data_IF_243976149065
#
_entry.id   IF_243976149065
#
_cell.length_a   1.000
_cell.length_b   1.000
_cell.length_c   1.000
_cell.angle_alpha   90.00
_cell.angle_beta   90.00
_cell.angle_gamma   90.00
#
_symmetry.space_group_name_H-M   'P 1'
#
loop_
_entity.id
_entity.type
_entity.pdbx_description
1 polymer ?
#
# COMPACT_ATOMS: atom_id res chain seq x y z
N UNK A 1 28.05 -14.45 67.31
CA UNK A 1 26.63 -14.69 65.96
C UNK A 1 27.09 -14.35 64.78
N UNK A 2 27.31 -15.77 64.68
CA UNK A 2 27.06 -16.31 62.85
C UNK A 2 26.31 -16.99 62.26
N UNK A 3 25.07 -16.58 62.14
CA UNK A 3 23.66 -16.92 62.22
C UNK A 3 23.35 -18.13 62.29
N UNK A 4 21.78 -18.08 62.04
CA UNK A 4 20.42 -18.64 62.50
C UNK A 4 20.43 -19.14 63.79
N UNK A 5 18.90 -18.59 64.52
CA UNK A 5 18.43 -18.45 65.49
C UNK A 5 19.18 -18.54 66.94
N UNK A 6 20.00 -17.41 66.89
CA UNK A 6 20.27 -17.11 68.61
C UNK A 6 19.07 -16.78 69.64
N UNK A 7 18.84 -17.91 70.43
CA UNK A 7 17.71 -17.30 71.64
C UNK A 7 18.20 -16.20 72.31
N UNK A 8 19.23 -15.92 72.25
CA UNK A 8 20.05 -15.10 73.75
C UNK A 8 19.60 -13.76 73.34
N UNK A 9 19.69 -13.30 71.61
CA UNK A 9 19.43 -11.99 71.46
C UNK A 9 18.32 -12.18 70.32
N UNK A 10 17.54 -12.51 70.50
CA UNK A 10 15.88 -12.86 69.40
C UNK A 10 15.39 -11.56 69.17
N UNK A 11 15.42 -10.72 69.90
CA UNK A 11 15.04 -9.15 69.57
C UNK A 11 15.89 -8.58 69.29
N UNK A 12 17.59 -8.10 69.41
CA UNK A 12 17.41 -7.32 68.76
C UNK A 12 18.26 -7.69 66.89
N UNK A 13 18.12 -9.50 67.10
CA UNK A 13 18.16 -9.98 65.40
C UNK A 13 16.46 -9.21 64.95
N UNK A 14 15.54 -9.79 65.11
CA UNK A 14 14.40 -9.18 65.10
C UNK A 14 13.97 -7.74 64.90
N UNK A 15 14.82 -6.86 65.16
CA UNK A 15 14.80 -5.61 65.19
C UNK A 15 15.86 -5.18 63.69
N UNK A 16 16.83 -5.50 63.48
CA UNK A 16 17.87 -5.78 62.55
C UNK A 16 16.88 -6.41 61.38
N UNK A 17 15.99 -7.31 61.25
CA UNK A 17 15.58 -8.11 60.51
C UNK A 17 14.47 -6.96 59.79
N UNK A 18 13.80 -6.94 60.43
CA UNK A 18 12.60 -5.43 60.20
C UNK A 18 13.12 -4.41 59.69
N UNK A 19 14.13 -3.71 60.34
CA UNK A 19 14.97 -2.98 59.58
C UNK A 19 15.52 -3.08 57.87
N UNK A 20 16.11 -4.61 58.21
CA UNK A 20 16.17 -5.06 56.41
C UNK A 20 15.20 -4.93 55.69
N UNK A 21 14.27 -5.70 56.32
CA UNK A 21 12.44 -6.08 55.39
C UNK A 21 11.91 -4.26 55.22
N UNK A 22 11.98 -3.28 56.08
CA UNK A 22 11.60 -2.41 55.71
C UNK A 22 12.16 -1.44 54.32
N UNK A 23 13.30 -1.90 54.59
CA UNK A 23 14.65 -1.40 53.42
C UNK A 23 13.71 -2.26 52.13
N UNK A 24 13.93 -3.33 52.05
CA UNK A 24 12.98 -4.37 51.08
C UNK A 24 11.55 -3.94 50.41
N UNK A 25 11.13 -3.39 51.57
CA UNK A 25 9.79 -2.44 51.51
C UNK A 25 9.67 -1.55 50.43
N UNK A 26 10.53 -0.51 50.55
CA UNK A 26 11.07 1.01 50.12
C UNK A 26 11.58 0.94 48.91
N UNK A 27 12.29 -0.25 48.48
CA UNK A 27 12.78 -0.58 47.62
C UNK A 27 11.76 -1.15 46.30
N UNK A 28 11.01 -1.80 46.44
CA UNK A 28 9.97 -2.31 46.38
C UNK A 28 9.10 -1.34 45.69
N UNK A 29 9.00 -0.44 46.69
CA UNK A 29 7.73 0.69 46.31
C UNK A 29 8.49 1.96 45.53
N UNK A 30 9.42 1.99 45.36
CA UNK A 30 10.66 2.57 44.53
C UNK A 30 10.53 1.65 43.18
N UNK A 31 10.69 0.65 42.86
CA UNK A 31 10.72 -0.07 41.48
C UNK A 31 9.21 -0.15 41.43
N UNK A 32 8.52 -0.28 41.83
CA UNK A 32 6.99 -0.17 41.67
C UNK A 32 6.30 0.82 41.21
N UNK A 33 7.12 2.05 41.47
CA UNK A 33 6.81 3.70 41.13
C UNK A 33 7.47 3.53 39.71
N UNK A 34 8.49 3.12 39.50
CA UNK A 34 9.51 3.67 38.23
C UNK A 34 8.71 2.38 37.02
N UNK A 35 8.00 1.39 37.80
CA UNK A 35 7.44 0.40 36.79
C UNK A 35 6.20 1.05 36.03
N UNK A 36 5.51 1.94 36.85
CA UNK A 36 4.45 2.76 36.59
C UNK A 36 4.39 4.08 36.04
N UNK A 37 5.67 4.84 36.23
CA UNK A 37 6.29 5.87 35.42
C UNK A 37 6.18 5.29 33.98
N UNK A 38 6.74 4.09 33.66
CA UNK A 38 7.61 3.50 32.23
C UNK A 38 5.68 3.14 31.63
N UNK A 39 4.59 2.90 31.90
CA UNK A 39 3.26 2.86 31.50
C UNK A 39 3.04 3.81 30.10
N UNK A 40 2.83 3.24 28.94
CA UNK A 40 2.73 4.03 27.80
C UNK A 40 3.21 5.44 27.41
N UNK A 41 4.47 5.86 27.61
CA UNK A 41 5.09 7.02 27.64
C UNK A 41 4.98 7.42 26.19
N UNK A 42 4.88 8.89 25.40
CA UNK A 42 4.80 9.22 24.12
C UNK A 42 5.55 8.53 23.04
N UNK A 43 6.94 7.25 23.59
CA UNK A 43 7.50 6.97 22.92
C UNK A 43 6.47 5.91 21.62
N UNK A 44 5.97 5.02 22.29
CA UNK A 44 4.88 3.92 21.70
C UNK A 44 3.59 4.91 20.85
N UNK A 45 3.31 5.98 21.18
CA UNK A 45 2.57 6.96 20.33
C UNK A 45 3.33 7.25 18.92
N UNK A 46 4.84 7.50 19.51
CA UNK A 46 5.43 8.21 17.68
C UNK A 46 5.93 6.58 16.90
N UNK A 47 5.67 5.82 17.35
CA UNK A 47 5.84 5.02 16.85
C UNK A 47 4.49 3.91 15.72
N UNK A 48 3.42 4.42 16.85
CA UNK A 48 1.96 4.36 16.38
C UNK A 48 1.68 5.81 14.76
N UNK A 49 1.91 6.67 15.36
CA UNK A 49 1.98 8.04 14.23
C UNK A 49 3.20 7.35 13.25
N UNK A 50 3.99 6.97 12.87
CA UNK A 50 5.12 6.21 11.99
C UNK A 50 4.53 5.49 11.10
N UNK A 51 3.68 4.42 11.88
CA UNK A 51 3.05 2.90 11.03
C UNK A 51 1.82 4.24 10.44
N UNK A 52 0.89 5.00 11.08
CA UNK A 52 0.01 5.36 10.39
C UNK A 52 0.37 6.84 9.01
N UNK A 53 1.40 7.49 9.60
CA UNK A 53 2.03 7.91 8.47
C UNK A 53 2.49 7.34 6.87
N UNK A 54 2.92 6.28 7.49
CA UNK A 54 3.26 4.96 6.39
C UNK A 54 2.47 4.47 5.21
N UNK A 55 1.21 4.17 6.27
CA UNK A 55 0.34 4.01 5.50
C UNK A 55 -0.73 4.88 4.74
N UNK A 56 -0.65 6.11 5.19
CA UNK A 56 -1.27 7.04 4.60
C UNK A 56 -0.27 7.46 3.32
N UNK A 57 0.64 7.82 3.39
CA UNK A 57 1.58 7.96 2.37
C UNK A 57 1.45 6.93 1.32
N UNK A 58 1.36 5.60 1.44
CA UNK A 58 1.32 4.25 1.00
C UNK A 58 -0.14 4.02 0.00
N UNK A 59 -1.07 4.75 0.93
CA UNK A 59 -2.48 4.77 -0.06
C UNK A 59 -2.48 5.86 -0.96
N UNK A 60 -1.90 6.80 -0.58
CA UNK A 60 -1.76 7.86 -1.75
C UNK A 60 -1.14 7.93 -3.07
N UNK A 61 0.07 6.90 -2.90
CA UNK A 61 1.32 6.73 -3.99
C UNK A 61 0.32 5.88 -4.78
N UNK A 62 -0.55 5.10 -4.57
CA UNK A 62 -0.92 3.27 -4.81
C UNK A 62 -2.24 4.77 -5.84
N UNK A 63 -2.96 5.60 -4.81
CA UNK A 63 -4.30 5.93 -5.73
C UNK A 63 -3.66 6.84 -6.62
N UNK A 64 -3.01 7.25 -6.56
CA UNK A 64 -2.24 8.60 -7.67
C UNK A 64 -1.80 7.90 -9.10
N UNK A 65 -0.70 6.72 -8.47
CA UNK A 65 -0.33 5.79 -9.70
C UNK A 65 -1.32 5.26 -10.62
N UNK A 66 -2.54 4.73 -9.73
CA UNK A 66 -4.12 4.42 -10.47
C UNK A 66 -4.88 5.40 -11.21
N UNK A 67 -4.36 6.74 -10.94
CA UNK A 67 -5.20 7.43 -11.38
C UNK A 67 -3.97 7.75 -12.97
N UNK A 68 -3.23 8.17 -12.61
CA UNK A 68 -2.39 8.62 -13.67
C UNK A 68 -2.47 7.07 -14.87
N UNK A 69 -2.51 5.83 -14.56
CA UNK A 69 -2.79 5.06 -15.30
C UNK A 69 -3.79 5.08 -15.90
N UNK A 70 -5.75 5.21 -15.50
CA UNK A 70 -6.90 5.38 -15.76
C UNK A 70 -6.67 6.81 -16.73
N UNK A 71 -6.03 7.96 -16.47
CA UNK A 71 -6.04 8.91 -17.34
C UNK A 71 -5.48 8.83 -18.29
N UNK A 72 -4.44 8.01 -18.79
CA UNK A 72 -3.70 7.50 -19.69
C UNK A 72 -4.10 6.39 -20.41
N UNK A 73 -5.10 5.27 -19.74
CA UNK A 73 -5.87 4.83 -20.85
C UNK A 73 -6.99 5.40 -21.54
N UNK A 74 -7.83 6.58 -20.80
CA UNK A 74 -8.82 7.72 -21.28
C UNK A 74 -8.45 8.14 -22.63
N UNK A 75 -7.19 8.80 -22.12
CA UNK A 75 -6.73 10.09 -22.90
C UNK A 75 -6.50 8.89 -24.62
N UNK A 76 -6.03 7.52 -24.42
CA UNK A 76 -5.14 7.05 -25.44
C UNK A 76 -6.85 6.31 -26.52
N UNK A 77 -8.15 6.14 -25.42
CA UNK A 77 -8.79 5.73 -25.82
C UNK A 77 -9.56 6.38 -26.76
N UNK A 78 -9.72 8.11 -26.17
CA UNK A 78 -10.54 9.32 -26.83
C UNK A 78 -9.41 9.19 -28.30
N UNK A 79 -7.98 9.36 -28.04
CA UNK A 79 -7.55 9.59 -29.57
C UNK A 79 -7.76 8.35 -30.61
N UNK A 80 -7.92 7.02 -30.14
CA UNK A 80 -7.94 6.44 -31.11
C UNK A 80 -9.56 6.50 -31.71
N UNK A 81 -10.70 7.10 -30.75
CA UNK A 81 -11.99 7.23 -31.17
C UNK A 81 -12.01 8.54 -32.30
N UNK A 82 -11.48 9.58 -32.03
CA UNK A 82 -10.74 10.57 -32.66
C UNK A 82 -10.24 10.38 -34.17
N UNK A 83 -9.44 9.29 -34.30
CA UNK A 83 -8.65 8.80 -35.06
C UNK A 83 -10.31 7.57 -35.84
N UNK A 84 -10.78 6.83 -35.81
CA UNK A 84 -11.61 6.54 -36.29
C UNK A 84 -12.50 7.81 -36.82
N UNK A 85 -12.76 8.61 -36.38
CA UNK A 85 -13.70 9.44 -36.50
C UNK A 85 -13.42 10.49 -37.94
N UNK A 86 -12.20 10.70 -37.50
CA UNK A 86 -11.80 11.39 -39.08
C UNK A 86 -11.66 10.69 -40.00
N UNK A 87 -10.95 9.30 -40.35
CA UNK A 87 -11.38 7.87 -40.81
C UNK A 87 -12.59 8.32 -41.80
N UNK A 88 -13.21 7.57 -40.37
CA UNK A 88 -14.89 7.78 -41.30
C UNK A 88 -15.69 8.75 -41.75
N UNK A 89 -15.50 10.44 -41.60
CA UNK A 89 -15.38 11.53 -41.93
C UNK A 89 -14.83 11.90 -43.36
N UNK A 90 -13.90 11.19 -43.38
CA UNK A 90 -12.95 11.19 -44.96
C UNK A 90 -13.68 10.42 -45.59
N UNK A 91 -14.11 9.07 -45.36
CA UNK A 91 -14.73 7.78 -46.15
C UNK A 91 -16.17 8.45 -46.39
N UNK A 92 -16.40 9.17 -45.79
CA UNK A 92 -18.11 9.69 -46.24
C UNK A 92 -18.08 10.69 -47.15
N UNK A 93 -17.09 11.57 -47.14
CA UNK A 93 -16.65 12.69 -48.37
C UNK A 93 -16.20 11.87 -49.69
N UNK A 94 -15.45 10.97 -49.53
CA UNK A 94 -15.37 10.52 -50.48
C UNK A 94 -16.26 9.71 -51.32
N UNK A 95 -17.36 9.01 -50.56
CA UNK A 95 -18.86 8.45 -51.07
C UNK A 95 -19.59 9.83 -51.12
N UNK A 96 -19.52 10.65 -51.06
CA UNK A 96 -20.41 11.99 -51.60
C UNK A 96 -19.53 12.49 -52.72
N UNK A 97 -18.75 12.51 -52.79
CA UNK A 97 -17.81 13.05 -54.19
C UNK A 97 -18.43 11.60 -56.03
N UNK A 98 -18.17 10.82 -55.36
CA UNK A 98 -18.47 9.62 -55.92
C UNK A 98 -20.00 9.44 -56.24
N UNK A 99 -20.97 9.81 -55.11
CA UNK A 99 -22.29 9.77 -56.18
C UNK A 99 -22.71 10.68 -56.71
N UNK A 100 -22.01 12.62 -56.24
CA UNK A 100 -22.10 13.30 -57.47
C UNK A 100 -21.52 13.12 -58.59
N UNK A 101 -20.36 12.97 -58.98
CA UNK A 101 -19.70 12.48 -60.37
C UNK A 101 -20.02 11.21 -61.06
N UNK A 102 -20.75 10.25 -60.28
CA UNK A 102 -21.71 9.45 -60.72
C UNK A 102 -21.44 8.39 -61.38
N UNK A 103 -19.62 8.58 -61.34
CA UNK A 103 -18.44 7.70 -62.03
C UNK A 103 -17.92 6.88 -61.24
N UNK A 104 -18.90 5.68 -60.42
CA UNK A 104 -18.76 4.59 -59.72
C UNK A 104 -18.11 3.27 -60.74
N UNK A 105 -17.58 2.48 -60.05
CA UNK A 105 -17.29 0.73 -60.92
C UNK A 105 -17.07 -0.16 -59.43
N UNK A 106 -16.77 -1.17 -59.96
CA UNK A 106 -16.59 -2.03 -58.99
C UNK A 106 -14.98 -2.05 -57.72
N UNK A 107 -14.52 -1.72 -58.25
CA UNK A 107 -13.24 -1.59 -57.68
C UNK A 107 -13.59 0.18 -56.41
N UNK A 108 -14.15 0.21 -57.17
CA UNK A 108 -14.77 2.34 -56.01
C UNK A 108 -15.34 1.52 -54.97
N UNK A 109 -16.49 0.23 -55.56
CA UNK A 109 -17.46 -0.05 -54.21
C UNK A 109 -16.80 -1.09 -53.17
N UNK A 110 -15.29 -1.86 -53.77
CA UNK A 110 -14.99 -2.50 -52.95
C UNK A 110 -14.22 -2.23 -52.07
N UNK A 111 -13.38 -0.87 -52.60
CA UNK A 111 -12.64 0.05 -51.42
C UNK A 111 -13.62 0.10 -50.54
N UNK A 112 -14.33 0.91 -50.89
CA UNK A 112 -15.40 1.27 -49.61
C UNK A 112 -15.55 0.68 -48.75
N UNK A 113 -16.39 -0.85 -49.21
CA UNK A 113 -16.76 -2.02 -48.50
C UNK A 113 -15.22 -1.95 -47.35
N UNK A 114 -14.35 -2.73 -48.20
CA UNK A 114 -12.86 -2.76 -48.03
C UNK A 114 -12.66 -1.83 -46.45
N UNK A 115 -12.73 -0.23 -46.33
CA UNK A 115 -12.76 0.18 -45.33
C UNK A 115 -13.39 0.58 -44.41
N UNK A 116 -14.56 0.51 -44.76
CA UNK A 116 -15.72 0.10 -43.50
C UNK A 116 -15.65 -1.26 -42.77
N UNK A 117 -15.22 -2.39 -43.11
CA UNK A 117 -14.72 -3.90 -42.58
C UNK A 117 -13.67 -3.65 -42.01
N UNK A 118 -12.37 -3.12 -42.34
CA UNK A 118 -11.51 -2.51 -41.12
C UNK A 118 -11.22 -1.72 -40.14
N UNK A 119 -12.16 -0.39 -40.76
CA UNK A 119 -12.68 0.10 -39.62
C UNK A 119 -14.01 -0.80 -38.63
N UNK A 120 -14.77 -1.48 -38.70
CA UNK A 120 -15.20 -2.06 -37.73
C UNK A 120 -14.39 -3.12 -37.17
N UNK A 121 -13.44 -3.75 -37.86
CA UNK A 121 -11.92 -4.10 -37.03
C UNK A 121 -11.49 -3.81 -36.20
N UNK A 122 -11.37 -2.17 -36.44
CA UNK A 122 -9.98 -1.80 -35.46
C UNK A 122 -11.32 -1.38 -34.18
N UNK A 123 -12.54 -1.13 -34.71
CA UNK A 123 -13.61 -0.32 -33.02
C UNK A 123 -13.76 -1.54 -32.38
N UNK A 124 -13.70 -3.00 -33.21
CA UNK A 124 -14.32 -3.83 -32.30
C UNK A 124 -12.62 -4.81 -31.24
N UNK A 125 -11.95 -4.17 -31.82
CA UNK A 125 -10.86 -4.63 -31.57
C UNK A 125 -9.15 -4.05 -31.19
N UNK A 126 -9.75 -3.27 -30.20
CA UNK A 126 -8.89 -1.86 -29.44
C UNK A 126 -7.61 -2.44 -28.75
N UNK A 127 -6.87 -3.55 -29.36
CA UNK A 127 -5.76 -3.97 -29.14
C UNK A 127 -4.20 -3.41 -28.85
N UNK A 128 -4.24 -2.28 -28.60
CA UNK A 128 -3.00 -1.12 -28.60
C UNK A 128 -2.70 -0.95 -26.59
N UNK A 129 -3.48 -1.28 -25.89
CA UNK A 129 -2.68 -1.54 -24.73
C UNK A 129 -3.01 -2.85 -23.83
N UNK A 130 -1.98 -2.92 -22.83
CA UNK A 130 -1.92 -3.68 -22.29
C UNK A 130 -1.37 -3.46 -20.78
N UNK A 131 -2.35 -3.80 -19.68
CA UNK A 131 -1.35 -3.74 -18.25
C UNK A 131 0.28 -4.55 -17.77
N UNK A 132 1.31 -4.00 -18.00
CA UNK A 132 2.39 -4.80 -17.64
C UNK A 132 2.65 -4.92 -15.58
N UNK A 133 2.82 -5.52 -15.16
CA UNK A 133 3.47 -5.59 -13.42
C UNK A 133 4.99 -5.51 -14.01
N UNK A 134 5.55 -4.36 -12.95
CA UNK A 134 7.03 -4.79 -13.08
C UNK A 134 6.87 -5.25 -11.27
N UNK A 135 8.41 -6.05 -11.58
CA UNK A 135 8.74 -6.68 -10.53
C UNK A 135 9.41 -6.49 -8.64
N UNK A 136 9.30 -4.72 -9.33
CA UNK A 136 10.30 -3.90 -7.90
C UNK A 136 9.07 -3.88 -7.14
N UNK A 137 9.87 -3.29 -5.99
CA UNK A 137 8.99 -3.20 -4.94
C UNK A 137 8.41 -1.43 -5.23
N UNK A 138 7.23 -1.21 -5.76
CA UNK A 138 6.39 0.12 -5.77
C UNK A 138 6.50 0.59 -4.37
N UNK A 139 6.47 0.11 -3.12
CA UNK A 139 5.54 0.16 -1.85
C UNK A 139 6.40 -0.42 -1.04
N UNK A 140 7.41 0.46 -0.09
CA UNK A 140 8.64 -0.05 0.32
C UNK A 140 7.55 -0.78 2.17
N UNK A 141 7.63 -1.92 2.47
CA UNK A 141 7.05 -3.12 3.28
C UNK A 141 7.70 -2.04 4.79
N UNK A 142 7.34 -1.74 5.66
CA UNK A 142 7.93 -1.40 7.23
C UNK A 142 7.43 -2.94 7.83
N UNK A 143 8.35 -3.16 8.82
CA UNK A 143 8.76 -3.91 10.24
C UNK A 143 9.14 -3.32 11.11
N UNK A 144 8.29 -4.12 12.36
CA UNK A 144 8.61 -3.67 13.89
C UNK A 144 9.86 -4.66 13.96
N UNK A 145 10.97 -4.29 14.62
CA UNK A 145 12.31 -4.67 14.85
C UNK A 145 12.18 -4.64 16.31
N UNK A 146 11.88 -5.52 17.48
CA UNK A 146 12.01 -5.26 18.46
C UNK A 146 13.41 -5.69 19.17
N UNK A 147 14.32 -5.16 19.70
CA UNK A 147 15.42 -5.01 19.90
C UNK A 147 15.83 -5.81 21.44
N UNK A 148 14.72 -5.94 22.14
CA UNK A 148 14.86 -6.67 23.62
C UNK A 148 13.69 -7.72 23.33
N UNK A 149 14.44 -9.18 23.48
CA UNK A 149 13.63 -10.63 23.77
C UNK A 149 13.23 -11.18 22.53
N UNK A 150 14.04 -12.42 21.79
CA UNK A 150 13.65 -13.51 21.40
C UNK A 150 12.12 -14.15 21.08
N UNK A 151 11.30 -13.46 21.43
CA UNK A 151 10.03 -13.82 21.75
C UNK A 151 8.61 -13.21 20.79
N UNK A 152 8.03 -14.06 19.85
CA UNK A 152 7.08 -13.64 18.83
C UNK A 152 6.21 -12.70 18.94
N UNK A 153 6.67 -12.09 17.25
CA UNK A 153 5.27 -12.39 16.83
C UNK A 153 5.63 -12.42 15.17
N UNK A 154 5.56 -13.53 14.86
CA UNK A 154 5.49 -14.15 13.14
C UNK A 154 3.94 -14.12 12.54
N UNK A 155 3.52 -12.76 12.00
CA UNK A 155 2.30 -12.62 11.36
C UNK A 155 3.40 -10.96 10.57
N UNK A 156 3.05 -11.52 9.15
CA UNK A 156 2.14 -12.70 7.98
C UNK A 156 2.79 -13.73 7.23
N UNK A 157 1.75 -14.58 6.93
CA UNK A 157 1.84 -15.91 6.39
C UNK A 157 0.59 -15.10 4.85
N UNK A 158 1.10 -15.23 3.85
CA UNK A 158 0.42 -14.54 2.54
C UNK A 158 -0.16 -15.94 2.46
N UNK A 159 -2.09 -15.58 2.32
CA UNK A 159 -2.83 -16.52 1.60
C UNK A 159 -2.77 -15.83 0.31
N UNK A 160 -2.29 -16.93 -0.91
CA UNK A 160 -2.68 -16.55 -2.23
C UNK A 160 -4.13 -16.05 -3.20
#
# INVERSE_FOLDING_TARGET
CLEKFCLMDLTAHQQILNEELNHIINDYGQFKYKINEQKPNSHDLSLINEIYQWEINSIEKIQRKAKECRDIVIKSSQIFLNNIEMKFNNLTEQIKQIREENEFNEINLKYLRNQLMKMNQELNDPSNMSIQQESQSFINEISIISLESKFFINSFRNYV
#
